data_IF_629887252403
#
_entry.id   IF_629887252403
#
_cell.length_a   1.000
_cell.length_b   1.000
_cell.length_c   1.000
_cell.angle_alpha   90.00
_cell.angle_beta   90.00
_cell.angle_gamma   90.00
#
_symmetry.space_group_name_H-M   'P 1'
#
loop_
_entity.id
_entity.type
_entity.pdbx_description
1 polymer ?
#
# COMPACT_ATOMS: atom_id res chain seq x y z
N UNK A 1 11.33 -12.75 24.60
CA UNK A 1 10.18 -12.88 24.82
C UNK A 1 9.32 -11.27 24.81
N UNK A 2 9.92 -10.39 24.50
CA UNK A 2 9.24 -9.26 24.13
C UNK A 2 9.42 -9.13 22.55
N UNK A 3 10.21 -9.79 21.61
CA UNK A 3 9.80 -9.67 20.48
C UNK A 3 8.64 -10.78 19.95
N UNK A 4 8.70 -12.12 20.73
CA UNK A 4 7.29 -12.59 20.53
C UNK A 4 6.05 -12.27 20.53
N UNK A 5 6.11 -11.25 21.76
CA UNK A 5 4.81 -10.43 22.37
C UNK A 5 4.40 -9.32 21.61
N UNK A 6 5.68 -8.40 21.14
CA UNK A 6 5.06 -7.39 19.77
C UNK A 6 4.98 -8.37 18.60
N UNK A 7 5.10 -9.36 18.26
CA UNK A 7 5.26 -9.77 17.26
C UNK A 7 3.13 -10.32 17.16
N UNK A 8 2.79 -11.16 18.30
CA UNK A 8 1.83 -11.27 18.80
C UNK A 8 0.53 -9.94 18.36
N UNK A 9 1.10 -8.94 19.12
CA UNK A 9 0.45 -7.70 19.32
C UNK A 9 0.00 -7.45 17.65
N UNK A 10 1.20 -7.22 16.88
CA UNK A 10 1.19 -6.82 15.64
C UNK A 10 0.38 -7.74 14.54
N UNK A 11 0.50 -9.02 14.92
CA UNK A 11 -0.40 -9.65 13.96
C UNK A 11 -2.33 -9.54 14.67
N UNK A 12 -2.66 -9.49 15.87
CA UNK A 12 -3.65 -9.44 16.68
C UNK A 12 -4.26 -7.58 15.80
N UNK A 13 -3.71 -6.60 15.92
CA UNK A 13 -3.66 -5.31 15.04
C UNK A 13 -4.61 -5.52 13.76
N UNK A 14 -3.38 -5.58 13.02
CA UNK A 14 -3.04 -6.69 11.43
C UNK A 14 -4.53 -7.37 11.12
N UNK A 15 -5.01 -7.94 11.99
CA UNK A 15 -6.24 -9.32 11.79
C UNK A 15 -7.62 -8.66 11.66
N UNK A 16 -7.29 -7.47 13.21
CA UNK A 16 -9.16 -6.62 13.48
C UNK A 16 -8.89 -5.75 12.64
N UNK A 17 -7.91 -4.93 12.22
CA UNK A 17 -7.84 -3.94 10.60
C UNK A 17 -8.43 -4.80 9.42
N UNK A 18 -7.82 -6.40 9.12
CA UNK A 18 -8.69 -6.59 8.02
C UNK A 18 -9.93 -7.22 8.47
N UNK A 19 -10.61 -7.01 9.40
CA UNK A 19 -11.96 -8.02 9.59
C UNK A 19 -12.99 -6.82 9.49
N UNK A 20 -12.33 -5.46 10.34
CA UNK A 20 -12.65 -4.30 10.01
C UNK A 20 -13.61 -3.77 8.63
N UNK A 21 -12.14 -4.17 7.62
CA UNK A 21 -12.29 -3.66 6.30
C UNK A 21 -13.01 -4.50 5.67
N UNK A 22 -13.40 -5.78 5.71
CA UNK A 22 -14.20 -6.67 5.43
C UNK A 22 -15.38 -6.60 5.76
N UNK A 23 -15.63 -5.98 6.86
CA UNK A 23 -17.30 -5.94 7.66
C UNK A 23 -17.94 -4.57 6.59
N UNK A 24 -16.81 -3.51 6.50
CA UNK A 24 -17.39 -2.07 6.24
C UNK A 24 -17.28 -2.49 4.63
N UNK A 25 -17.10 -3.50 3.79
CA UNK A 25 -17.02 -3.76 2.78
C UNK A 25 -15.97 -2.77 1.77
N UNK A 26 -14.94 -1.68 2.65
CA UNK A 26 -13.54 -0.87 2.42
C UNK A 26 -12.48 -1.72 1.71
N UNK A 27 -12.68 -2.90 1.48
CA UNK A 27 -11.09 -4.04 1.21
C UNK A 27 -11.70 -5.00 0.69
N UNK A 28 -11.57 -5.75 -0.24
CA UNK A 28 -11.39 -7.34 -0.65
C UNK A 28 -10.32 -8.04 -0.25
N UNK A 29 -10.29 -8.78 0.60
CA UNK A 29 -8.36 -9.45 0.43
C UNK A 29 -8.45 -10.07 -0.81
N UNK A 30 -7.25 -9.84 -1.18
CA UNK A 30 -6.71 -10.56 -2.24
C UNK A 30 -7.29 -10.57 -3.75
N UNK A 31 -8.03 -8.78 -3.70
CA UNK A 31 -8.69 -8.30 -5.06
C UNK A 31 -7.59 -7.73 -5.96
N UNK A 32 -6.39 -7.86 -5.76
CA UNK A 32 -5.76 -6.70 -6.48
C UNK A 32 -4.34 -8.12 -7.07
N UNK A 33 -4.56 -8.74 -8.42
CA UNK A 33 -3.65 -10.07 -8.70
C UNK A 33 -2.69 -9.52 -9.04
N UNK A 34 -1.33 -10.29 -8.55
CA UNK A 34 -0.13 -10.50 -9.63
C UNK A 34 -0.06 -11.37 -10.53
N UNK A 35 0.90 -11.22 -11.94
CA UNK A 35 1.67 -11.91 -12.40
C UNK A 35 2.30 -13.17 -11.98
N UNK A 36 1.56 -14.05 -12.11
CA UNK A 36 2.58 -15.65 -11.63
C UNK A 36 3.69 -15.64 -12.20
N UNK A 37 4.32 -16.81 -11.24
CA UNK A 37 5.96 -16.57 -11.31
C UNK A 37 6.06 -16.68 -12.96
N UNK A 38 6.24 -17.94 -13.06
CA UNK A 38 6.34 -18.55 -14.39
C UNK A 38 6.36 -17.57 -15.71
N UNK A 39 5.50 -16.59 -15.92
CA UNK A 39 4.74 -15.91 -17.05
C UNK A 39 5.65 -14.69 -16.62
N UNK A 40 6.17 -13.98 -15.22
CA UNK A 40 7.14 -12.87 -14.90
C UNK A 40 8.41 -13.09 -15.02
N UNK A 41 9.10 -14.58 -14.67
CA UNK A 41 10.02 -15.27 -14.80
C UNK A 41 10.69 -15.34 -16.86
N UNK A 42 9.52 -15.37 -17.85
CA UNK A 42 9.67 -15.19 -18.94
C UNK A 42 9.62 -14.25 -19.59
N UNK A 43 9.91 -12.93 -19.07
CA UNK A 43 9.88 -11.81 -19.43
C UNK A 43 9.39 -10.54 -18.57
N UNK A 44 10.41 -10.73 -17.45
CA UNK A 44 10.71 -9.56 -16.07
C UNK A 44 10.02 -8.26 -16.82
N UNK A 45 11.03 -8.13 -17.36
CA UNK A 45 10.72 -6.32 -18.32
C UNK A 45 9.13 -6.16 -18.53
N UNK A 46 8.58 -7.15 -18.95
CA UNK A 46 7.07 -7.07 -19.94
C UNK A 46 6.07 -6.55 -18.39
N UNK A 47 6.01 -7.52 -17.41
CA UNK A 47 5.39 -7.27 -16.37
C UNK A 47 5.63 -6.13 -15.36
N UNK A 48 6.87 -5.22 -15.13
CA UNK A 48 7.39 -4.36 -14.79
C UNK A 48 6.45 -3.16 -15.13
N UNK A 49 5.87 -2.43 -14.16
CA UNK A 49 5.60 -1.23 -14.45
C UNK A 49 6.92 -0.07 -14.81
N UNK A 50 6.22 0.75 -16.36
CA UNK A 50 7.78 1.84 -16.87
C UNK A 50 6.98 3.11 -16.06
N UNK A 51 5.88 3.29 -16.58
CA UNK A 51 5.43 4.56 -16.07
C UNK A 51 4.47 5.14 -14.78
N UNK A 52 3.92 4.33 -14.60
CA UNK A 52 2.77 4.46 -13.72
C UNK A 52 2.69 2.71 -12.64
N UNK A 53 2.88 3.05 -11.16
CA UNK A 53 2.33 2.41 -10.49
C UNK A 53 1.97 3.30 -9.22
N UNK A 54 0.94 2.26 -8.87
CA UNK A 54 -0.38 2.59 -8.09
C UNK A 54 0.15 1.44 -6.12
N UNK A 55 0.17 1.92 -5.62
CA UNK A 55 -0.26 1.67 -4.22
C UNK A 55 1.51 1.02 -4.30
N UNK A 56 1.58 0.17 -2.86
CA UNK A 56 3.15 -0.46 -2.67
C UNK A 56 3.96 -1.26 -3.44
N UNK A 57 3.35 -2.18 -3.73
CA UNK A 57 4.32 -3.33 -4.35
C UNK A 57 5.53 -2.76 -5.01
N UNK A 58 5.62 -1.50 -6.25
CA UNK A 58 7.14 -1.46 -6.80
C UNK A 58 7.29 -0.06 -6.23
N UNK A 59 6.94 0.24 -4.96
CA UNK A 59 7.40 1.94 -4.44
C UNK A 59 8.78 1.79 -4.37
N UNK A 60 9.83 2.84 -4.59
CA UNK A 60 11.20 3.00 -3.98
C UNK A 60 11.64 2.06 -5.63
N UNK A 61 10.91 1.74 -6.98
CA UNK A 61 12.27 1.54 -7.89
C UNK A 61 12.69 2.74 -8.45
N UNK A 62 14.12 2.72 -8.55
CA UNK A 62 14.39 4.24 -9.69
C UNK A 62 13.64 4.05 -10.84
N UNK A 63 13.50 3.36 -11.77
CA UNK A 63 12.72 3.53 -12.67
C UNK A 63 11.35 4.33 -12.39
N UNK A 64 10.83 4.43 -11.28
CA UNK A 64 9.40 4.95 -11.12
C UNK A 64 9.44 5.96 -10.19
N UNK A 65 10.57 6.68 -9.75
CA UNK A 65 10.58 7.59 -8.88
C UNK A 65 10.18 8.59 -9.59
N UNK A 66 10.03 9.23 -11.02
CA UNK A 66 9.47 10.18 -11.69
C UNK A 66 7.68 10.37 -11.46
N UNK A 67 7.46 9.00 -10.78
CA UNK A 67 5.84 8.71 -10.94
C UNK A 67 6.03 9.21 -9.30
N UNK A 68 6.79 8.70 -8.39
CA UNK A 68 6.46 9.23 -6.89
C UNK A 68 6.46 10.71 -6.83
N UNK A 69 7.13 11.67 -7.61
CA UNK A 69 7.12 12.72 -7.77
C UNK A 69 5.95 13.42 -8.17
N UNK A 70 5.10 12.72 -9.13
CA UNK A 70 3.68 12.96 -9.43
C UNK A 70 2.97 12.86 -8.21
N UNK A 71 2.94 11.59 -7.98
CA UNK A 71 1.74 11.26 -6.53
C UNK A 71 1.91 12.49 -5.48
N UNK A 72 3.28 13.09 -4.79
CA UNK A 72 3.54 14.04 -4.40
C UNK A 72 2.90 15.44 -4.65
N UNK A 73 2.93 15.42 -6.48
CA UNK A 73 2.22 17.03 -6.66
C UNK A 73 0.59 16.63 -6.64
N UNK A 74 -0.06 15.51 -6.89
CA UNK A 74 -1.15 15.10 -6.53
C UNK A 74 -1.77 15.25 -5.18
N UNK A 75 -0.98 14.85 -4.00
CA UNK A 75 -1.32 14.94 -2.60
C UNK A 75 -1.58 16.58 -2.39
N UNK A 76 -0.24 17.03 -2.57
CA UNK A 76 -0.38 18.86 -2.22
C UNK A 76 -1.33 19.19 -3.15
N UNK A 77 -1.30 19.29 -4.31
CA UNK A 77 -2.74 19.25 -5.24
C UNK A 77 -4.21 19.50 -4.08
N UNK A 78 -4.19 17.85 -3.81
CA UNK A 78 -5.37 17.75 -3.17
C UNK A 78 -5.80 18.05 -1.63
N UNK A 79 -4.64 18.44 -1.08
CA UNK A 79 -4.95 18.66 0.42
C UNK A 79 -5.02 20.00 0.16
N UNK A 80 -4.14 21.26 -0.70
CA UNK A 80 -4.73 22.46 -1.01
C UNK A 80 -5.83 22.59 -0.86
N UNK A 81 -7.08 22.16 -1.69
CA UNK A 81 -8.52 22.22 -2.56
C UNK A 81 -9.11 21.66 -1.66
N UNK A 82 -8.95 20.89 -0.87
CA UNK A 82 -9.92 20.42 0.18
C UNK A 82 -9.76 20.99 1.90
N UNK A 83 -9.18 20.96 2.38
CA UNK A 83 -8.43 20.62 3.96
C UNK A 83 -7.17 22.21 4.25
N UNK A 84 -6.52 22.51 3.46
CA UNK A 84 -5.50 23.37 4.39
C UNK A 84 -4.31 22.41 4.30
N UNK A 85 -2.85 23.26 3.86
CA UNK A 85 -1.49 22.39 3.99
C UNK A 85 -1.73 21.68 5.54
N UNK A 86 -2.34 22.39 6.55
CA UNK A 86 -2.02 22.05 7.64
C UNK A 86 -2.57 20.67 8.57
N UNK A 87 -3.28 19.93 7.26
CA UNK A 87 -4.17 18.35 7.29
C UNK A 87 -2.78 17.18 7.05
N UNK A 88 -1.78 17.44 6.38
CA UNK A 88 -1.07 16.46 6.06
C UNK A 88 -0.84 15.63 6.78
N UNK A 89 -0.48 15.39 8.38
CA UNK A 89 -0.50 14.64 9.61
C UNK A 89 -1.70 13.87 9.22
N UNK A 90 -2.90 14.51 9.34
CA UNK A 90 -4.17 13.71 9.50
C UNK A 90 -4.38 12.63 8.46
N UNK A 91 -4.05 13.09 7.12
CA UNK A 91 -4.03 12.92 6.14
C UNK A 91 -3.28 10.93 5.86
N UNK A 92 -1.69 11.41 6.35
CA UNK A 92 -0.89 10.07 6.81
C UNK A 92 -1.18 9.47 7.78
N UNK A 93 -1.65 9.68 8.93
CA UNK A 93 -2.12 8.50 9.96
C UNK A 93 -3.41 8.23 9.41
N UNK A 94 -4.54 8.52 8.58
CA UNK A 94 -5.28 7.84 8.07
C UNK A 94 -4.88 6.78 7.04
N UNK A 95 -3.96 7.28 6.02
CA UNK A 95 -2.97 6.87 5.27
C UNK A 95 -2.49 5.16 6.04
N UNK A 96 -1.63 5.51 7.18
CA UNK A 96 -0.78 4.31 7.82
C UNK A 96 -2.24 3.24 8.86
N UNK A 97 -3.29 3.82 9.10
CA UNK A 97 -4.33 3.41 9.93
C UNK A 97 -4.86 2.18 8.39
N UNK A 98 -5.10 2.52 7.31
CA UNK A 98 -5.44 2.08 6.24
C UNK A 98 -4.17 0.86 5.82
N UNK A 99 -3.60 0.74 6.15
CA UNK A 99 -2.26 0.49 5.16
C UNK A 99 -2.57 -1.64 5.30
N UNK A 100 -2.62 -1.57 6.20
CA UNK A 100 -2.86 -3.64 7.05
C UNK A 100 -3.97 -3.79 5.74
N UNK A 101 -4.95 -3.00 5.42
CA UNK A 101 -5.99 -3.37 4.95
C UNK A 101 -5.72 -3.12 3.28
N UNK A 102 -5.10 -2.13 3.12
CA UNK A 102 -4.50 -1.74 1.25
C UNK A 102 -3.46 -2.99 1.34
N UNK A 103 -2.66 -3.67 2.01
CA UNK A 103 -1.81 -4.80 1.99
C UNK A 103 -2.30 -5.91 1.74
N UNK A 104 -3.25 -6.55 2.41
CA UNK A 104 -4.27 -7.54 2.35
C UNK A 104 -4.96 -7.43 1.19
N UNK A 105 -5.08 -6.39 0.59
CA UNK A 105 -5.59 -6.51 -1.14
C UNK A 105 -4.78 -6.99 -2.12
N UNK A 106 -3.71 -7.02 -1.93
CA UNK A 106 -2.38 -7.68 -2.93
C UNK A 106 -2.89 -9.39 -2.55
N UNK A 107 -2.41 -10.15 -3.81
CA UNK A 107 -2.22 -11.70 -3.37
C UNK A 107 -0.85 -12.06 -2.45
N UNK A 108 -0.16 -11.16 -3.15
CA UNK A 108 1.64 -11.48 -2.44
C UNK A 108 1.64 -10.76 -0.58
N UNK A 109 2.32 -10.95 -0.02
CA UNK A 109 3.30 -10.39 1.52
C UNK A 109 3.51 -9.42 0.91
N UNK A 110 3.27 -7.62 0.86
CA UNK A 110 3.98 -6.73 0.75
C UNK A 110 4.80 -6.29 1.89
N UNK A 111 5.95 -6.13 2.27
CA UNK A 111 7.10 -5.60 3.24
C UNK A 111 6.94 -4.34 3.66
N UNK A 112 6.73 -4.38 5.17
CA UNK A 112 6.50 -2.92 5.30
C UNK A 112 8.05 -2.38 5.00
N UNK A 113 8.07 -1.15 4.56
CA UNK A 113 9.65 -0.25 4.22
C UNK A 113 9.92 0.77 5.90
#
# INVERSE_FOLDING_TARGET
MEEETNRQERWMQTTNELLGAVRKETCQPYSIPVVPDELRKSNETAYMPKVVSIGPLYKGKKELLPMEEIKWRCLTSLLSRTFGQDTIATCLDTVIKSDAAVRASYVDEIALD
#
